data_IF_820463807518
#
_entry.id   IF_820463807518
#
_cell.length_a   1.000
_cell.length_b   1.000
_cell.length_c   1.000
_cell.angle_alpha   90.00
_cell.angle_beta   90.00
_cell.angle_gamma   90.00
#
_symmetry.space_group_name_H-M   'P 1'
#
loop_
_entity.id
_entity.type
_entity.pdbx_description
1 polymer ?
#
# COMPACT_ATOMS: atom_id res chain seq x y z
N UNK A 1 12.78 30.75 -64.68
CA UNK A 1 11.48 30.42 -63.87
C UNK A 1 12.61 30.99 -62.29
N UNK A 2 12.07 31.86 -61.60
CA UNK A 2 12.75 32.20 -60.32
C UNK A 2 13.01 31.10 -59.35
N UNK A 3 14.37 30.43 -59.06
CA UNK A 3 14.72 29.66 -58.55
C UNK A 3 14.57 30.10 -57.16
N UNK A 4 15.12 31.40 -56.84
CA UNK A 4 15.21 32.19 -55.28
C UNK A 4 13.42 32.36 -55.07
N UNK A 5 12.72 32.51 -55.62
CA UNK A 5 11.18 32.73 -55.24
C UNK A 5 10.50 31.27 -55.26
N UNK A 6 10.83 30.34 -55.52
CA UNK A 6 10.26 29.12 -55.46
C UNK A 6 11.23 28.71 -54.13
N UNK A 7 12.59 28.56 -53.83
CA UNK A 7 13.52 28.35 -52.20
C UNK A 7 12.30 29.15 -51.45
N UNK A 8 12.29 30.14 -51.16
CA UNK A 8 11.39 30.79 -50.32
C UNK A 8 10.01 30.62 -50.10
N UNK A 9 9.27 29.72 -51.36
CA UNK A 9 7.81 29.39 -50.92
C UNK A 9 7.86 28.23 -50.19
N UNK A 10 8.85 27.28 -50.88
CA UNK A 10 9.44 25.96 -49.92
C UNK A 10 9.87 25.90 -48.77
N UNK A 11 10.55 26.82 -47.82
CA UNK A 11 11.07 27.77 -46.50
C UNK A 11 9.86 27.88 -46.12
N UNK A 12 9.03 28.74 -46.21
CA UNK A 12 8.19 29.36 -46.01
C UNK A 12 6.73 28.07 -45.23
N UNK A 13 6.61 26.92 -46.41
CA UNK A 13 5.54 25.85 -46.39
C UNK A 13 6.36 24.96 -45.36
N UNK A 14 7.88 24.98 -45.31
CA UNK A 14 8.06 23.80 -44.03
C UNK A 14 8.25 24.51 -42.85
N UNK A 15 8.18 25.67 -43.07
CA UNK A 15 8.14 26.25 -41.82
C UNK A 15 6.41 26.43 -40.84
N UNK A 16 5.67 26.79 -41.82
CA UNK A 16 4.28 26.20 -41.85
C UNK A 16 3.83 24.92 -41.43
N UNK A 17 4.67 23.72 -41.74
CA UNK A 17 3.95 22.52 -41.38
C UNK A 17 4.48 22.08 -40.25
N UNK A 18 5.91 22.55 -39.81
CA UNK A 18 6.58 22.53 -38.76
C UNK A 18 5.69 22.90 -37.42
N UNK A 19 4.81 24.75 -37.68
CA UNK A 19 4.42 24.99 -36.48
C UNK A 19 2.75 24.02 -36.54
N UNK A 20 2.36 23.71 -37.29
CA UNK A 20 1.15 23.10 -37.65
C UNK A 20 1.52 21.19 -36.55
N UNK A 21 2.54 20.75 -37.08
CA UNK A 21 2.69 19.24 -36.15
C UNK A 21 3.31 19.65 -34.37
N UNK A 22 4.01 20.81 -34.53
CA UNK A 22 3.82 21.29 -33.17
C UNK A 22 2.90 21.72 -32.38
N UNK A 23 2.09 22.35 -32.77
CA UNK A 23 0.79 22.37 -32.33
C UNK A 23 -0.10 21.49 -32.13
N UNK A 24 0.52 20.47 -33.07
CA UNK A 24 -0.40 19.32 -32.89
C UNK A 24 0.06 18.06 -31.34
N UNK A 25 1.30 18.19 -31.74
CA UNK A 25 1.97 17.69 -30.92
C UNK A 25 1.73 17.93 -29.29
N UNK A 26 1.43 19.35 -29.25
CA UNK A 26 1.30 20.28 -27.98
C UNK A 26 -0.42 20.13 -27.81
N UNK A 27 -1.06 20.05 -28.50
CA UNK A 27 -2.60 19.50 -28.09
C UNK A 27 -2.44 18.26 -27.74
N UNK A 28 -2.21 17.34 -28.37
CA UNK A 28 -1.60 15.83 -28.03
C UNK A 28 -1.33 15.71 -26.76
N UNK A 29 -0.63 16.43 -25.92
CA UNK A 29 0.01 15.90 -24.48
C UNK A 29 -0.66 16.79 -23.55
N UNK A 30 -1.21 17.82 -24.54
CA UNK A 30 -2.26 18.69 -23.10
C UNK A 30 -3.55 18.54 -22.98
N UNK A 31 -4.29 18.00 -24.09
CA UNK A 31 -5.41 17.86 -24.08
C UNK A 31 -5.83 16.45 -22.98
N UNK A 32 -6.94 16.93 -22.03
CA UNK A 32 -7.55 15.90 -21.19
C UNK A 32 -7.88 14.62 -21.89
N UNK A 33 -7.01 13.54 -21.41
CA UNK A 33 -7.23 12.20 -22.75
C UNK A 33 -8.69 11.83 -23.07
N UNK A 34 -9.68 11.85 -23.88
CA UNK A 34 -11.04 11.18 -24.10
C UNK A 34 -10.56 9.67 -23.56
N UNK A 35 -11.05 9.32 -22.34
CA UNK A 35 -10.75 8.06 -21.33
C UNK A 35 -10.86 6.78 -22.35
N UNK A 36 -11.64 6.84 -23.58
CA UNK A 36 -11.60 5.73 -24.28
C UNK A 36 -10.50 5.48 -25.18
N UNK A 37 -10.31 6.14 -25.18
CA UNK A 37 -8.88 6.06 -26.76
C UNK A 37 -7.92 5.50 -25.82
N UNK A 38 -7.45 6.36 -23.99
CA UNK A 38 -6.32 5.82 -23.92
C UNK A 38 -6.66 3.93 -23.17
N UNK A 39 -7.91 3.60 -22.72
CA UNK A 39 -7.93 2.23 -21.98
C UNK A 39 -8.07 2.04 -23.16
N UNK A 40 -8.14 2.13 -24.45
CA UNK A 40 -7.69 0.96 -25.56
C UNK A 40 -6.48 0.64 -25.75
N UNK A 41 -5.68 1.87 -25.85
CA UNK A 41 -4.58 1.94 -26.03
C UNK A 41 -3.38 1.31 -24.81
N UNK A 42 -3.76 1.78 -23.88
CA UNK A 42 -3.35 0.93 -22.64
C UNK A 42 -3.11 -0.54 -22.86
N UNK A 43 -4.61 -1.55 -23.15
CA UNK A 43 -5.53 -2.64 -23.41
C UNK A 43 -4.33 -3.11 -24.13
N UNK A 44 -4.28 -2.89 -25.55
CA UNK A 44 -3.20 -3.09 -26.36
C UNK A 44 -1.65 -3.04 -26.66
N UNK A 45 -0.96 -1.76 -25.21
CA UNK A 45 0.14 -2.46 -24.71
C UNK A 45 0.37 -3.54 -24.06
N UNK A 46 -0.53 -4.00 -23.37
CA UNK A 46 -0.48 -4.87 -22.13
C UNK A 46 -0.44 -6.47 -22.95
N UNK A 47 -1.41 -5.85 -23.78
CA UNK A 47 -1.47 -7.47 -25.06
C UNK A 47 -0.28 -7.52 -25.82
N UNK A 48 0.13 -6.45 -26.09
CA UNK A 48 1.36 -6.82 -26.78
C UNK A 48 2.57 -7.17 -25.75
N UNK A 49 2.57 -7.12 -24.66
CA UNK A 49 3.67 -7.16 -23.13
C UNK A 49 2.95 -8.63 -22.58
N UNK A 50 2.33 -9.65 -23.60
CA UNK A 50 1.94 -10.83 -22.52
C UNK A 50 1.18 -10.62 -21.38
N UNK A 51 0.60 -9.62 -21.12
CA UNK A 51 0.16 -8.91 -20.09
C UNK A 51 -1.52 -9.23 -20.03
N UNK A 52 -2.06 -10.17 -19.20
CA UNK A 52 -4.20 -10.21 -19.46
C UNK A 52 -4.27 -9.59 -17.58
N UNK A 53 -5.16 -8.67 -18.07
CA UNK A 53 -6.21 -8.18 -17.01
C UNK A 53 -7.31 -8.85 -16.79
N UNK A 54 -7.38 -9.95 -15.57
CA UNK A 54 -8.74 -10.67 -15.31
C UNK A 54 -9.50 -10.00 -14.62
N UNK A 55 -9.98 -8.90 -14.59
CA UNK A 55 -10.28 -7.79 -13.62
C UNK A 55 -11.39 -7.05 -14.23
N UNK A 56 -12.89 -6.78 -14.09
CA UNK A 56 -13.79 -5.58 -14.21
C UNK A 56 -13.19 -4.63 -13.88
N UNK A 57 -12.69 -3.73 -14.80
CA UNK A 57 -12.55 -2.03 -14.00
C UNK A 57 -14.01 -1.40 -14.35
N UNK A 58 -14.48 -0.61 -13.01
CA UNK A 58 -15.34 0.20 -12.95
C UNK A 58 -15.88 0.76 -14.08
N UNK A 59 -16.53 1.20 -15.10
CA UNK A 59 -16.52 2.42 -15.81
C UNK A 59 -16.80 3.84 -15.02
N UNK A 60 -17.37 3.80 -13.84
CA UNK A 60 -18.08 5.01 -13.10
C UNK A 60 -16.18 5.45 -12.11
N UNK A 61 -16.04 6.76 -11.99
CA UNK A 61 -15.01 6.73 -10.93
C UNK A 61 -15.93 7.06 -9.58
N UNK A 62 -15.58 6.10 -9.11
CA UNK A 62 -16.21 6.42 -7.58
C UNK A 62 -15.42 7.67 -7.07
N UNK A 63 -16.41 8.80 -6.30
CA UNK A 63 -16.12 9.75 -5.63
C UNK A 63 -14.93 9.06 -4.45
N UNK A 64 -13.53 9.91 -4.48
CA UNK A 64 -12.21 9.43 -3.93
C UNK A 64 -12.86 10.05 -2.37
N UNK A 65 -12.50 9.07 -1.50
CA UNK A 65 -12.51 9.76 0.12
C UNK A 65 -11.49 9.60 0.23
N UNK A 66 -11.26 11.04 1.19
CA UNK A 66 -10.22 11.19 1.74
C UNK A 66 -10.26 11.27 3.34
N UNK A 67 -9.18 9.91 3.60
CA UNK A 67 -9.03 9.33 5.16
C UNK A 67 -8.52 11.29 5.75
N UNK A 68 -9.26 11.35 6.39
CA UNK A 68 -7.93 12.88 7.45
C UNK A 68 -8.17 11.79 8.53
N UNK A 69 -6.88 12.59 8.99
CA UNK A 69 -6.07 11.89 9.94
C UNK A 69 -6.13 12.42 11.27
N UNK A 70 -7.29 12.03 12.47
CA UNK A 70 -6.98 12.53 13.60
C UNK A 70 -6.11 12.37 14.24
N UNK A 71 -5.35 12.76 15.41
CA UNK A 71 -4.46 12.42 15.68
C UNK A 71 -4.34 11.34 17.01
N UNK A 72 -3.30 10.13 16.36
CA UNK A 72 -3.44 8.76 16.87
C UNK A 72 -3.51 8.92 18.48
N UNK A 73 -4.72 8.45 18.71
CA UNK A 73 -4.44 8.75 20.66
C UNK A 73 -3.90 6.84 21.08
N UNK A 74 -2.59 6.96 21.37
CA UNK A 74 -2.26 5.22 21.69
C UNK A 74 -2.44 5.15 23.09
N UNK A 75 -2.70 6.23 23.64
CA UNK A 75 -2.42 6.30 25.51
C UNK A 75 -2.77 4.83 25.87
N UNK A 76 -4.18 4.43 25.85
CA UNK A 76 -4.66 3.14 26.24
C UNK A 76 -3.76 1.82 25.47
N UNK A 77 -2.98 1.76 24.61
CA UNK A 77 -2.09 1.10 24.12
C UNK A 77 -0.66 0.83 24.96
N UNK A 78 -0.18 2.05 24.91
CA UNK A 78 1.14 2.45 25.69
C UNK A 78 1.16 2.10 27.00
N UNK A 79 -0.31 2.55 27.94
CA UNK A 79 -0.39 2.16 29.63
C UNK A 79 -0.69 0.65 29.73
N UNK A 80 -1.49 -0.44 28.70
CA UNK A 80 -1.58 -1.69 28.77
C UNK A 80 0.34 -2.01 28.53
N UNK A 81 0.87 -1.39 27.61
CA UNK A 81 2.17 -2.30 27.30
C UNK A 81 3.16 -1.77 28.64
N UNK A 82 2.77 -1.02 29.46
CA UNK A 82 3.94 -0.46 30.74
C UNK A 82 3.76 -1.74 31.91
N UNK A 83 2.13 -2.18 31.58
CA UNK A 83 2.19 -2.96 32.68
C UNK A 83 2.66 -4.50 32.31
N UNK A 84 3.30 -4.89 31.20
CA UNK A 84 3.38 -6.42 30.60
C UNK A 84 5.12 -6.36 30.99
N UNK A 85 5.84 -5.60 31.44
CA UNK A 85 7.31 -5.73 31.68
C UNK A 85 8.26 -5.67 30.88
N UNK A 86 7.48 -5.43 29.05
CA UNK A 86 8.53 -5.50 28.02
C UNK A 86 8.82 -4.12 28.11
N UNK A 87 10.34 -3.89 26.82
CA UNK A 87 10.29 -2.60 26.27
C UNK A 87 9.83 -2.03 24.87
N UNK A 88 9.61 -1.29 25.48
CA UNK A 88 8.45 -0.02 24.01
C UNK A 88 9.32 1.08 24.06
N UNK A 89 9.16 1.45 22.29
CA UNK A 89 9.57 2.56 21.96
C UNK A 89 8.14 3.31 21.21
N UNK A 90 7.71 4.93 21.09
CA UNK A 90 7.23 5.37 20.21
C UNK A 90 7.85 6.65 19.12
N UNK A 91 7.31 5.95 17.90
CA UNK A 91 8.19 6.77 16.90
C UNK A 91 7.21 8.39 16.50
N UNK A 92 7.81 9.21 15.74
CA UNK A 92 6.98 10.33 15.32
C UNK A 92 6.27 10.54 14.49
N UNK A 93 5.71 8.90 14.10
CA UNK A 93 4.98 8.71 13.42
C UNK A 93 3.41 7.86 14.01
N UNK A 94 3.82 7.62 15.65
CA UNK A 94 3.01 7.45 16.35
C UNK A 94 3.28 5.73 16.28
N UNK A 95 4.14 5.25 15.51
CA UNK A 95 4.31 3.46 15.46
C UNK A 95 5.03 3.31 16.93
N UNK A 96 4.25 2.18 17.44
CA UNK A 96 4.79 1.57 18.25
C UNK A 96 5.39 0.09 18.74
N UNK A 97 6.86 0.33 18.93
CA UNK A 97 7.55 -1.21 18.41
C UNK A 97 7.46 -1.57 20.10
N UNK A 98 7.47 -2.71 20.22
CA UNK A 98 6.98 -3.14 21.11
C UNK A 98 7.77 -4.81 21.22
N UNK A 99 8.53 -4.88 22.42
CA UNK A 99 9.68 -6.32 23.03
C UNK A 99 8.43 -6.69 24.11
N UNK A 100 7.86 -8.12 23.89
CA UNK A 100 7.34 -8.56 24.98
C UNK A 100 8.53 -9.23 25.98
N UNK A 101 8.58 -9.49 27.54
CA UNK A 101 9.88 -10.12 28.17
C UNK A 101 9.47 -11.51 27.69
N UNK A 102 10.61 -12.82 27.44
CA UNK A 102 10.37 -13.77 27.53
C UNK A 102 9.95 -14.45 28.29
N UNK A 103 8.38 -15.23 28.83
CA UNK A 103 7.75 -15.85 29.80
C UNK A 103 7.59 -17.41 29.46
N UNK A 104 7.56 -17.96 28.39
CA UNK A 104 7.99 -19.10 27.65
C UNK A 104 8.51 -19.59 26.97
N UNK A 105 9.04 -20.68 26.65
CA UNK A 105 10.08 -21.21 25.43
C UNK A 105 8.78 -22.33 24.90
N UNK A 106 8.37 -22.92 23.46
CA UNK A 106 7.99 -23.45 22.69
C UNK A 106 8.76 -24.47 22.16
N UNK A 107 9.10 -25.45 22.84
CA UNK A 107 10.34 -26.46 21.79
C UNK A 107 9.29 -26.91 20.61
N UNK A 108 8.48 -27.44 20.62
CA UNK A 108 7.70 -27.74 19.61
C UNK A 108 6.66 -26.52 18.85
N UNK A 109 7.40 -25.51 18.40
CA UNK A 109 6.49 -24.75 17.92
C UNK A 109 6.16 -24.63 16.51
N UNK A 110 4.93 -25.09 16.51
CA UNK A 110 3.93 -25.26 14.78
C UNK A 110 3.79 -23.90 14.50
N UNK A 111 3.36 -23.62 13.03
CA UNK A 111 2.45 -22.72 12.52
C UNK A 111 1.00 -22.10 13.53
N UNK A 112 0.30 -23.27 13.72
CA UNK A 112 -0.53 -23.36 14.04
C UNK A 112 -0.51 -22.44 15.91
N UNK A 113 0.14 -23.33 16.43
CA UNK A 113 0.75 -22.71 17.90
C UNK A 113 1.14 -21.31 17.82
N UNK A 114 1.68 -20.70 16.76
CA UNK A 114 2.35 -19.15 16.53
C UNK A 114 0.84 -18.57 16.03
N UNK A 115 -0.01 -18.95 15.01
CA UNK A 115 -1.00 -18.31 14.86
C UNK A 115 -1.91 -18.07 16.60
N UNK A 116 -2.09 -19.31 17.68
CA UNK A 116 -2.91 -18.75 18.08
C UNK A 116 -2.28 -18.22 19.58
N UNK A 117 -0.64 -17.70 19.05
CA UNK A 117 -0.03 -16.68 20.10
C UNK A 117 -0.41 -15.60 19.75
N UNK A 118 -0.31 -15.48 18.33
CA UNK A 118 -0.73 -14.20 17.82
C UNK A 118 -2.16 -13.31 18.03
N UNK A 119 -3.29 -14.70 17.48
CA UNK A 119 -4.40 -14.41 17.68
C UNK A 119 -4.54 -13.93 19.28
N UNK A 120 -4.44 -14.65 20.32
CA UNK A 120 -4.78 -14.43 21.45
C UNK A 120 -4.10 -12.71 21.91
N UNK A 121 -2.54 -12.88 21.90
CA UNK A 121 -2.33 -11.03 21.78
C UNK A 121 -3.04 -9.93 21.15
N UNK A 122 -3.63 -10.19 19.80
CA UNK A 122 -4.40 -8.81 19.23
C UNK A 122 -5.50 -9.32 19.67
N UNK A 123 -6.01 -10.07 20.46
CA UNK A 123 -7.63 -9.87 21.01
C UNK A 123 -7.13 -9.46 22.45
N UNK A 124 -6.31 -9.19 22.87
CA UNK A 124 -5.82 -8.44 24.78
C UNK A 124 -5.60 -7.49 24.56
N UNK A 125 -5.53 -6.86 23.19
CA UNK A 125 -4.63 -5.07 22.64
C UNK A 125 -6.40 -4.25 23.24
N UNK A 126 -5.86 -3.42 24.08
CA UNK A 126 -7.05 -2.51 24.09
C UNK A 126 -6.95 -1.31 23.03
N UNK A 127 -7.58 -2.18 21.56
CA UNK A 127 -7.93 -1.78 20.04
C UNK A 127 -9.19 -2.64 19.96
N UNK A 128 -10.15 -2.09 19.41
CA UNK A 128 -11.30 -2.64 18.81
C UNK A 128 -10.31 -3.66 17.93
N UNK A 129 -10.03 -5.13 18.41
CA UNK A 129 -9.64 -6.54 17.81
C UNK A 129 -10.26 -6.81 16.70
N UNK A 130 -11.98 -7.23 16.89
CA UNK A 130 -12.30 -7.51 15.82
C UNK A 130 -12.77 -7.04 14.16
N UNK A 131 -11.83 -5.50 14.47
CA UNK A 131 -11.85 -4.57 13.02
C UNK A 131 -10.50 -4.88 12.80
N UNK A 132 -9.46 -5.74 13.19
CA UNK A 132 -8.50 -6.73 12.51
C UNK A 132 -8.27 -7.59 12.06
N UNK A 133 -7.78 -8.00 10.84
CA UNK A 133 -8.10 -9.34 10.02
C UNK A 133 -6.11 -9.87 9.94
N UNK A 134 -6.33 -11.05 9.64
CA UNK A 134 -4.95 -11.19 9.27
C UNK A 134 -4.71 -11.36 8.04
N UNK A 135 -3.89 -10.85 7.18
CA UNK A 135 -3.72 -10.21 5.56
C UNK A 135 -2.67 -11.31 5.62
N UNK A 136 -1.68 -11.80 6.43
CA UNK A 136 -0.65 -12.86 5.55
C UNK A 136 0.47 -13.11 6.87
N UNK A 137 0.78 -14.93 6.61
CA UNK A 137 1.98 -15.33 7.59
C UNK A 137 2.75 -15.36 6.36
N UNK A 138 4.46 -14.96 6.95
CA UNK A 138 5.30 -14.84 6.62
C UNK A 138 6.61 -16.12 7.69
N UNK A 139 7.08 -17.36 6.89
CA UNK A 139 7.97 -17.61 7.50
C UNK A 139 9.29 -17.10 7.35
N UNK A 140 9.64 -16.40 8.36
CA UNK A 140 10.75 -15.58 8.90
C UNK A 140 12.16 -15.98 9.01
N UNK A 141 12.04 -17.51 9.69
CA UNK A 141 13.56 -18.46 10.07
C UNK A 141 13.02 -19.72 10.18
N UNK A 142 13.86 -20.46 10.90
CA UNK A 142 13.40 -21.95 10.83
C UNK A 142 12.47 -21.56 12.51
N UNK A 143 11.54 -21.95 12.42
CA UNK A 143 10.38 -22.25 13.76
C UNK A 143 10.61 -20.33 14.04
N UNK A 144 10.09 -19.83 13.26
CA UNK A 144 9.51 -18.31 13.23
C UNK A 144 8.79 -17.61 12.34
N UNK A 145 7.69 -17.11 12.56
CA UNK A 145 6.67 -16.89 11.52
C UNK A 145 6.61 -15.03 11.80
N UNK A 146 5.95 -14.82 11.00
CA UNK A 146 5.52 -12.78 11.02
C UNK A 146 4.17 -13.19 10.81
N UNK A 147 3.28 -12.25 11.56
CA UNK A 147 1.67 -12.41 11.20
C UNK A 147 1.40 -10.56 11.22
N UNK A 148 0.55 -10.58 10.09
CA UNK A 148 0.75 -9.12 10.07
C UNK A 148 -1.00 -8.88 9.57
N UNK A 149 -1.50 -8.12 10.53
CA UNK A 149 -2.99 -7.68 10.73
C UNK A 149 -3.19 -6.79 10.08
N UNK A 150 -4.40 -6.28 9.52
CA UNK A 150 -4.33 -5.06 8.96
C UNK A 150 -6.16 -4.58 9.03
N UNK A 151 -6.00 -3.39 9.57
CA UNK A 151 -7.64 -2.95 9.73
C UNK A 151 -8.43 -3.05 8.73
N UNK A 152 -9.66 -3.28 9.05
CA UNK A 152 -11.13 -3.05 7.85
C UNK A 152 -12.05 -1.90 8.82
N UNK A 153 -12.12 -0.91 8.17
CA UNK A 153 -13.53 -0.23 8.16
C UNK A 153 -14.50 -0.60 6.86
N UNK A 154 -14.97 -1.12 7.63
CA UNK A 154 -16.20 -2.12 6.94
C UNK A 154 -15.89 -2.96 5.85
N UNK A 155 -16.02 -2.20 4.46
CA UNK A 155 -15.96 -3.34 3.50
C UNK A 155 -14.21 -2.92 2.82
N UNK A 156 -13.74 -2.06 3.70
CA UNK A 156 -12.32 -1.32 3.35
C UNK A 156 -11.24 -1.80 4.06
N UNK A 157 -9.85 -2.32 2.88
CA UNK A 157 -8.67 -2.76 4.19
C UNK A 157 -7.52 -1.60 4.14
N UNK A 158 -7.47 -0.94 5.32
CA UNK A 158 -6.33 -0.01 5.86
C UNK A 158 -5.50 -0.17 5.91
N UNK A 159 -4.22 -0.16 5.00
CA UNK A 159 -2.85 -0.98 5.06
C UNK A 159 -2.39 0.37 5.92
N UNK A 160 -2.48 1.08 6.41
CA UNK A 160 -1.87 2.10 6.91
C UNK A 160 -1.71 1.95 8.74
N UNK A 161 -2.94 1.14 8.90
CA UNK A 161 -3.39 0.79 9.96
C UNK A 161 -3.24 -0.67 10.11
N UNK A 162 -2.12 -0.89 10.90
CA UNK A 162 -1.70 -2.38 10.98
C UNK A 162 -0.81 -2.67 12.42
N UNK A 163 -1.02 -4.23 12.70
CA UNK A 163 -0.32 -5.31 13.59
C UNK A 163 1.03 -6.19 12.67
N UNK A 164 2.19 -5.85 13.31
CA UNK A 164 3.27 -6.95 12.51
C UNK A 164 3.51 -7.56 13.95
N UNK A 165 3.70 -8.82 14.05
CA UNK A 165 3.97 -9.86 15.06
C UNK A 165 5.28 -10.46 14.02
N UNK A 166 6.30 -10.75 14.85
CA UNK A 166 7.34 -11.91 15.03
C UNK A 166 7.42 -12.82 16.03
N UNK A 167 6.66 -13.99 15.50
CA UNK A 167 7.20 -14.81 16.88
C UNK A 167 7.57 -16.17 16.71
N UNK A 168 8.43 -16.73 17.97
CA UNK A 168 9.39 -17.91 17.42
C UNK A 168 9.37 -18.78 18.72
N UNK A 169 10.25 -19.45 18.92
CA UNK A 169 10.21 -20.31 19.81
C UNK A 169 10.65 -19.78 21.20
N UNK A 170 10.76 -18.52 21.66
CA UNK A 170 10.70 -17.73 22.70
C UNK A 170 9.72 -16.51 22.97
N UNK A 171 8.61 -17.20 22.13
CA UNK A 171 7.42 -16.63 21.93
C UNK A 171 7.27 -15.21 20.88
N UNK A 172 6.59 -14.28 21.33
CA UNK A 172 6.60 -12.68 20.43
C UNK A 172 7.57 -12.36 20.79
N UNK A 173 8.40 -12.22 19.72
CA UNK A 173 9.83 -11.46 19.45
C UNK A 173 9.77 -9.60 19.77
N UNK A 174 8.60 -9.60 18.86
CA UNK A 174 8.28 -8.33 18.59
C UNK A 174 7.34 -7.78 17.97
N UNK A 175 6.56 -6.58 18.40
CA UNK A 175 5.49 -6.50 17.64
C UNK A 175 5.56 -4.87 17.01
N UNK A 176 4.87 -4.48 15.80
CA UNK A 176 5.15 -2.91 15.78
C UNK A 176 3.80 -3.05 15.67
N UNK A 177 3.15 -1.79 16.22
CA UNK A 177 2.00 -1.65 16.15
C UNK A 177 1.67 -0.05 15.80
N UNK A 178 0.69 0.18 14.40
CA UNK A 178 0.69 1.42 13.63
C UNK A 178 -1.03 1.61 14.07
N UNK A 179 -1.00 2.64 14.94
CA UNK A 179 -2.65 3.40 15.25
C UNK A 179 -3.09 4.50 14.23
N UNK A 180 -4.04 4.61 13.68
CA UNK A 180 -3.79 5.68 12.89
C UNK A 180 -5.07 6.02 13.51
#
# INVERSE_FOLDING_TARGET
MDSKKALRIIIALLLIVNVFMAGYIVNLAFSEPDTKDEYKYITEILAYRDIALDCEIPEYAAPSAVITVSSTDNTAVLDYLKEQDGIFSEDENGVITYTPPVTQRYEDLTLEKAAEIADDYVEKLPIDSEAYMLDSILTAGVNEYRFNYIYLDGSSYIYDRKIEMTVSKDGIEKVYIKSL
#
